data_IF_075086769739
#
_entry.id   IF_075086769739
#
_cell.length_a   1.000
_cell.length_b   1.000
_cell.length_c   1.000
_cell.angle_alpha   90.00
_cell.angle_beta   90.00
_cell.angle_gamma   90.00
#
_symmetry.space_group_name_H-M   'P 1'
#
loop_
_entity.id
_entity.type
_entity.pdbx_description
1 polymer ?
#
# COMPACT_ATOMS: atom_id res chain seq x y z
N UNK A 1 2.79 5.74 -20.61
CA UNK A 1 2.25 5.67 -19.95
C UNK A 1 1.62 7.26 -18.94
N UNK A 2 0.56 8.23 -19.56
CA UNK A 2 0.36 9.36 -18.48
C UNK A 2 -0.53 9.23 -17.01
N UNK A 3 -0.29 9.59 -16.25
CA UNK A 3 -0.57 9.09 -14.80
C UNK A 3 -1.43 10.72 -14.18
N UNK A 4 -2.53 11.11 -13.55
CA UNK A 4 -2.68 11.51 -12.82
C UNK A 4 -2.72 11.52 -11.26
N UNK A 5 -2.49 12.28 -10.36
CA UNK A 5 -2.89 11.73 -8.68
C UNK A 5 -3.41 12.84 -8.04
N UNK A 6 -4.95 12.41 -7.24
CA UNK A 6 -5.50 12.96 -7.06
C UNK A 6 -5.30 12.80 -5.53
N UNK A 7 -5.02 13.77 -4.72
CA UNK A 7 -4.39 13.90 -2.91
C UNK A 7 -3.10 13.30 -3.58
N UNK A 8 -2.40 14.81 -2.42
CA UNK A 8 -0.93 14.89 -2.53
C UNK A 8 -0.30 14.62 -1.10
N UNK A 9 -1.06 13.86 -0.46
CA UNK A 9 -1.15 13.26 0.88
C UNK A 9 0.83 12.30 0.84
N UNK A 10 0.81 11.70 1.99
CA UNK A 10 1.91 10.61 2.09
C UNK A 10 1.84 9.91 1.08
N UNK A 11 1.15 9.20 0.75
CA UNK A 11 1.17 8.25 -0.41
C UNK A 11 1.16 8.73 -1.88
N UNK A 12 0.56 9.69 -1.74
CA UNK A 12 0.38 10.43 -3.51
C UNK A 12 1.46 10.81 -4.12
N UNK A 13 2.47 11.24 -2.73
CA UNK A 13 3.90 11.89 -2.66
C UNK A 13 5.08 11.00 -3.16
N UNK A 14 4.43 9.61 -2.50
CA UNK A 14 5.43 8.64 -3.09
C UNK A 14 5.25 7.98 -3.68
N UNK A 15 4.03 7.61 -4.21
CA UNK A 15 3.82 7.09 -5.57
C UNK A 15 4.44 8.09 -6.66
N UNK A 16 4.33 9.46 -6.16
CA UNK A 16 4.62 10.31 -7.52
C UNK A 16 6.29 10.13 -7.43
N UNK A 17 7.28 9.83 -6.29
CA UNK A 17 8.64 9.55 -6.31
C UNK A 17 8.95 8.41 -7.03
N UNK A 18 8.14 7.40 -6.68
CA UNK A 18 8.65 5.97 -7.50
C UNK A 18 7.90 5.70 -9.16
N UNK A 19 7.06 6.85 -9.23
CA UNK A 19 7.00 6.86 -10.46
C UNK A 19 7.71 7.71 -11.77
N UNK A 20 8.23 9.21 -10.81
CA UNK A 20 9.04 9.30 -11.63
C UNK A 20 10.67 9.08 -12.41
N UNK A 21 10.81 8.09 -11.19
CA UNK A 21 12.32 7.12 -11.70
C UNK A 21 11.54 5.65 -12.69
N UNK A 22 10.59 5.69 -13.10
CA UNK A 22 9.75 4.97 -14.29
C UNK A 22 9.97 5.37 -15.22
N UNK A 23 10.94 4.95 -16.80
CA UNK A 23 10.99 5.79 -18.09
C UNK A 23 9.78 5.41 -18.52
N UNK A 24 8.84 4.89 -18.47
CA UNK A 24 7.85 4.85 -19.00
C UNK A 24 6.46 4.72 -18.33
N UNK A 25 6.64 6.28 -17.50
CA UNK A 25 5.75 6.72 -16.52
C UNK A 25 5.96 7.70 -16.88
N UNK A 26 4.73 8.99 -17.06
CA UNK A 26 4.92 10.32 -17.17
C UNK A 26 3.16 10.84 -16.09
N UNK A 27 4.07 11.49 -14.79
CA UNK A 27 2.95 12.50 -13.94
C UNK A 27 2.81 13.49 -14.84
N UNK A 28 1.30 14.06 -14.93
CA UNK A 28 1.02 15.01 -16.16
C UNK A 28 0.11 15.68 -15.27
N UNK A 29 -0.41 15.32 -13.91
CA UNK A 29 -1.18 16.35 -13.24
C UNK A 29 -1.30 15.58 -11.90
N UNK A 30 -1.65 17.13 -11.09
CA UNK A 30 -1.95 16.75 -9.75
C UNK A 30 -3.04 17.74 -9.17
N UNK A 31 -3.71 17.02 -8.25
CA UNK A 31 -4.84 17.28 -7.47
C UNK A 31 -4.66 17.75 -6.50
N UNK A 32 -4.39 18.32 -5.27
CA UNK A 32 -4.65 19.00 -4.03
C UNK A 32 -5.09 20.47 -3.59
N UNK A 33 -5.75 20.11 -2.65
CA UNK A 33 -6.33 21.35 -1.93
C UNK A 33 -5.66 22.46 -1.91
N UNK A 34 -4.07 22.31 -1.51
CA UNK A 34 -2.62 22.61 -0.74
C UNK A 34 -2.47 23.88 -2.14
N UNK A 35 -1.81 25.23 -1.90
CA UNK A 35 -1.16 25.80 -2.22
C UNK A 35 -0.06 25.34 -3.39
N UNK A 36 0.38 25.62 -4.45
CA UNK A 36 1.47 24.90 -5.57
C UNK A 36 2.97 24.97 -4.72
N UNK A 37 3.06 26.28 -3.98
CA UNK A 37 4.52 26.53 -3.27
C UNK A 37 4.35 25.58 -2.22
N UNK A 38 3.66 25.24 -1.20
CA UNK A 38 3.68 24.13 -0.13
C UNK A 38 3.73 22.91 -1.18
N UNK A 39 3.11 22.31 -1.85
CA UNK A 39 3.07 21.06 -2.38
C UNK A 39 4.74 21.09 -2.95
N UNK A 40 5.38 21.73 -3.12
CA UNK A 40 6.80 21.65 -3.82
C UNK A 40 7.52 21.61 -2.84
N UNK A 41 7.33 22.28 -1.56
CA UNK A 41 7.72 22.08 -0.13
C UNK A 41 7.73 20.89 0.17
N UNK A 42 6.50 20.27 0.55
CA UNK A 42 6.80 19.26 0.67
C UNK A 42 6.99 17.75 -0.13
N UNK A 43 7.22 18.49 -1.54
CA UNK A 43 8.18 17.16 -2.42
C UNK A 43 9.07 17.14 -1.83
N UNK A 44 9.70 18.38 -1.74
CA UNK A 44 11.31 18.75 -1.63
C UNK A 44 11.58 17.91 -0.70
N UNK A 45 11.04 18.14 0.61
CA UNK A 45 11.55 17.78 2.00
C UNK A 45 10.51 16.53 2.85
N UNK A 46 11.10 15.31 3.24
CA UNK A 46 10.31 14.47 3.72
C UNK A 46 11.08 13.55 4.75
N UNK A 47 10.32 14.00 6.06
CA UNK A 47 11.31 13.58 7.67
C UNK A 47 11.61 11.87 7.54
N UNK A 48 10.77 11.71 6.70
CA UNK A 48 11.13 9.91 6.95
C UNK A 48 12.06 9.22 5.50
N UNK A 49 11.83 10.28 4.07
CA UNK A 49 12.20 9.80 3.08
C UNK A 49 13.08 10.67 2.67
N UNK A 50 13.76 11.41 3.65
CA UNK A 50 14.91 12.42 2.68
C UNK A 50 14.59 13.32 1.89
N UNK A 51 15.38 14.28 1.65
CA UNK A 51 15.01 14.95 0.53
C UNK A 51 14.96 14.29 -1.07
N UNK A 52 13.63 15.19 -1.58
CA UNK A 52 13.71 14.38 -3.41
C UNK A 52 14.70 14.76 -4.38
N UNK A 53 15.04 13.66 -4.70
CA UNK A 53 16.61 13.45 -5.51
C UNK A 53 15.89 14.28 -6.95
N UNK A 54 15.82 15.60 -6.92
CA UNK A 54 15.72 16.21 -8.70
C UNK A 54 15.78 17.55 -8.10
N UNK A 55 15.12 18.49 -9.33
CA UNK A 55 14.88 19.96 -8.91
C UNK A 55 13.09 20.01 -8.83
N UNK A 56 12.63 20.64 -8.20
CA UNK A 56 11.63 21.24 -7.72
C UNK A 56 11.32 22.73 -7.80
N UNK A 57 10.80 23.46 -8.66
CA UNK A 57 10.24 24.73 -8.94
C UNK A 57 8.53 25.22 -9.18
N UNK A 58 8.03 26.24 -9.04
CA UNK A 58 6.97 26.47 -9.36
C UNK A 58 7.01 27.52 -10.07
N UNK A 59 6.28 27.72 -11.20
CA UNK A 59 5.61 28.57 -12.30
C UNK A 59 4.61 28.38 -12.61
N UNK A 60 3.85 29.79 -13.02
CA UNK A 60 2.69 29.78 -13.46
C UNK A 60 1.05 28.97 -12.42
N UNK A 61 1.79 28.64 -11.31
CA UNK A 61 0.73 27.78 -10.35
C UNK A 61 0.73 26.33 -10.90
N UNK A 62 1.82 25.68 -11.49
CA UNK A 62 2.06 24.33 -11.90
C UNK A 62 3.89 24.17 -10.90
N UNK A 63 4.10 22.68 -11.03
CA UNK A 63 4.75 22.12 -10.52
C UNK A 63 5.84 22.03 -12.04
N UNK A 64 7.39 22.70 -11.67
CA UNK A 64 8.00 21.94 -12.70
C UNK A 64 9.60 21.03 -11.71
N UNK A 65 9.07 19.86 -12.13
CA UNK A 65 9.87 18.96 -11.62
C UNK A 65 10.88 18.24 -12.61
N UNK A 66 12.16 18.32 -12.32
CA UNK A 66 13.21 17.98 -13.36
C UNK A 66 13.01 18.21 -14.62
N UNK A 67 12.12 19.54 -15.03
CA UNK A 67 12.39 20.64 -16.03
C UNK A 67 10.81 19.71 -16.66
N UNK A 68 10.02 19.31 -16.05
CA UNK A 68 8.74 18.62 -16.74
C UNK A 68 7.59 19.40 -15.91
N UNK A 69 6.46 19.93 -16.74
CA UNK A 69 5.96 20.68 -16.25
C UNK A 69 4.83 19.69 -15.67
N UNK A 70 3.87 20.24 -14.37
CA UNK A 70 2.89 19.08 -13.96
C UNK A 70 1.73 20.02 -13.50
N UNK A 71 0.53 19.74 -14.10
CA UNK A 71 -0.71 20.57 -13.82
C UNK A 71 -0.91 20.56 -12.68
N UNK A 72 -1.10 21.58 -11.56
CA UNK A 72 -1.78 21.76 -9.99
C UNK A 72 -3.21 22.06 -10.63
N UNK A 73 -4.17 21.62 -9.81
CA UNK A 73 -5.74 21.92 -9.52
C UNK A 73 -5.64 21.52 -7.90
N UNK A 74 -6.62 22.17 -7.91
CA UNK A 74 -7.55 22.44 -6.25
C UNK A 74 -8.94 22.55 -5.97
N UNK A 75 -9.34 21.57 -7.01
CA UNK A 75 -10.31 21.00 -7.32
C UNK A 75 -11.29 19.81 -6.02
N UNK A 76 -12.46 20.17 -5.34
CA UNK A 76 -12.98 19.27 -4.74
C UNK A 76 -13.99 18.40 -5.03
N UNK A 77 -14.20 18.32 -6.50
CA UNK A 77 -15.26 17.42 -6.99
C UNK A 77 -14.20 16.73 -8.26
N UNK A 78 -13.84 15.47 -8.30
CA UNK A 78 -12.68 14.89 -9.19
C UNK A 78 -13.47 15.13 -10.53
N UNK A 79 -15.00 14.95 -10.89
CA UNK A 79 -15.62 15.61 -12.30
C UNK A 79 -15.24 16.77 -12.40
N UNK A 80 -14.58 17.94 -12.10
CA UNK A 80 -14.18 18.96 -12.63
C UNK A 80 -12.72 18.82 -12.97
N UNK A 81 -11.71 17.80 -12.76
CA UNK A 81 -10.43 17.62 -12.85
C UNK A 81 -9.86 17.52 -14.43
N UNK A 82 -10.98 17.14 -15.41
CA UNK A 82 -10.60 17.46 -16.77
C UNK A 82 -9.15 16.93 -16.90
N UNK A 83 -9.30 15.36 -16.82
CA UNK A 83 -7.87 14.65 -16.98
C UNK A 83 -7.30 14.70 -18.21
N UNK A 84 -8.50 14.84 -19.47
CA UNK A 84 -7.89 14.64 -20.62
C UNK A 84 -7.21 15.73 -21.36
N UNK A 85 -7.23 17.09 -20.70
CA UNK A 85 -7.08 18.57 -21.05
C UNK A 85 -5.45 17.56 -21.23
N UNK A 86 -4.88 17.44 -19.70
CA UNK A 86 -3.40 16.63 -19.87
C UNK A 86 -3.20 15.55 -20.14
N UNK A 87 -4.19 14.78 -20.64
CA UNK A 87 -4.12 13.27 -21.37
C UNK A 87 -3.67 12.45 -20.15
N UNK A 88 -4.23 13.02 -18.97
CA UNK A 88 -3.59 11.55 -17.76
C UNK A 88 -4.63 10.16 -18.14
N UNK A 89 -4.06 9.28 -18.54
CA UNK A 89 -5.07 7.64 -19.03
C UNK A 89 -5.44 7.51 -17.61
N UNK A 90 -4.38 6.84 -16.64
CA UNK A 90 -4.69 6.25 -15.23
C UNK A 90 -4.72 7.13 -14.27
N UNK A 91 -5.94 7.23 -12.84
CA UNK A 91 -5.66 7.86 -12.34
C UNK A 91 -5.54 7.51 -11.01
N UNK A 92 -4.38 7.50 -9.77
CA UNK A 92 -3.95 7.68 -8.37
C UNK A 92 -4.71 8.22 -7.51
N UNK A 93 -5.87 7.74 -6.99
CA UNK A 93 -6.70 8.12 -5.78
C UNK A 93 -6.35 8.12 -5.19
N UNK A 94 -5.78 9.32 -4.04
CA UNK A 94 -5.04 9.16 -2.37
C UNK A 94 -5.85 9.89 -1.85
N UNK A 95 -6.29 10.78 -2.07
CA UNK A 95 -7.26 10.76 -0.72
C UNK A 95 -7.84 10.31 0.46
N UNK A 96 -7.97 9.65 -0.06
CA UNK A 96 -8.97 8.60 0.86
C UNK A 96 -10.84 8.66 1.24
N UNK A 97 -11.22 9.73 0.00
CA UNK A 97 -12.35 10.02 0.30
C UNK A 97 -13.41 9.39 -0.79
N UNK A 98 -12.93 9.47 -2.11
CA UNK A 98 -13.47 8.26 -3.24
C UNK A 98 -12.91 6.77 -3.26
N UNK A 99 -13.54 6.34 -2.15
CA UNK A 99 -13.26 4.65 -1.94
C UNK A 99 -14.38 3.61 -2.59
N UNK A 100 -14.86 4.45 -3.41
CA UNK A 100 -16.53 3.51 -3.77
C UNK A 100 -16.31 3.47 -5.49
N UNK A 101 -16.70 2.27 -6.26
CA UNK A 101 -17.07 2.60 -7.72
C UNK A 101 -18.24 3.70 -8.50
N UNK A 102 -18.64 4.14 -7.20
CA UNK A 102 -19.39 5.38 -8.12
C UNK A 102 -18.94 6.27 -7.57
N UNK A 103 -17.96 7.09 -6.62
CA UNK A 103 -17.18 8.02 -6.12
C UNK A 103 -16.11 7.87 -6.90
N UNK A 104 -15.09 6.78 -7.67
CA UNK A 104 -14.40 7.11 -8.24
C UNK A 104 -14.72 6.91 -9.97
N UNK A 105 -15.87 6.81 -9.97
CA UNK A 105 -16.25 7.35 -11.44
C UNK A 105 -16.28 8.65 -12.23
N UNK A 106 -16.42 9.46 -11.17
CA UNK A 106 -16.02 10.62 -11.37
C UNK A 106 -14.89 11.13 -11.97
N UNK A 107 -13.54 10.31 -12.04
CA UNK A 107 -12.53 10.76 -12.34
C UNK A 107 -12.09 10.39 -13.75
N UNK A 108 -12.96 8.84 -14.55
CA UNK A 108 -13.61 8.59 -15.61
C UNK A 108 -14.60 9.69 -16.08
N UNK A 109 -15.31 10.37 -16.08
CA UNK A 109 -16.58 11.56 -15.98
C UNK A 109 -15.29 12.67 -16.60
N UNK A 110 -14.14 13.02 -15.88
CA UNK A 110 -13.30 13.92 -15.92
C UNK A 110 -12.50 13.44 -17.47
N UNK A 111 -12.40 12.48 -17.69
CA UNK A 111 -11.70 12.25 -18.92
C UNK A 111 -10.31 11.25 -18.69
N UNK A 112 -10.29 10.29 -17.62
CA UNK A 112 -9.72 9.43 -16.93
C UNK A 112 -9.98 8.17 -17.80
N UNK A 113 -9.28 6.81 -18.04
CA UNK A 113 -9.24 5.78 -18.94
C UNK A 113 -9.69 4.34 -17.19
N UNK A 114 -8.97 4.91 -16.70
CA UNK A 114 -8.62 3.96 -15.33
C UNK A 114 -8.04 4.91 -13.93
N UNK A 115 -8.94 4.19 -13.03
CA UNK A 115 -8.75 4.34 -11.32
C UNK A 115 -7.86 3.51 -10.62
N UNK A 116 -6.64 3.71 -9.65
CA UNK A 116 -6.28 3.17 -8.83
C UNK A 116 -6.60 3.78 -7.60
N UNK A 117 -7.27 2.68 -6.61
CA UNK A 117 -7.37 3.55 -5.58
C UNK A 117 -6.65 3.29 -4.00
N UNK A 118 -5.57 4.23 -3.89
CA UNK A 118 -4.43 4.01 -2.92
C UNK A 118 -5.43 3.77 -1.38
N UNK A 119 -6.54 2.70 -1.19
CA UNK A 119 -6.49 2.39 0.28
C UNK A 119 -7.92 1.01 -0.36
N UNK A 120 -8.50 0.55 0.82
CA UNK A 120 -9.24 -0.60 0.66
C UNK A 120 -10.69 0.16 -0.08
N UNK A 121 -10.83 -0.70 -0.97
CA UNK A 121 -12.65 -0.11 -1.51
C UNK A 121 -13.69 -0.32 -0.34
N UNK A 122 -14.68 0.46 -0.08
CA UNK A 122 -15.63 0.81 0.83
C UNK A 122 -17.17 0.03 0.09
N UNK A 123 -17.40 -0.66 -0.93
CA UNK A 123 -17.78 -1.42 -1.50
C UNK A 123 -17.47 -2.59 -2.58
N UNK A 124 -17.81 -3.44 -3.53
CA UNK A 124 -17.59 -4.30 -3.90
C UNK A 124 -16.40 -3.80 -5.19
N UNK A 125 -15.54 -2.98 -5.53
CA UNK A 125 -14.78 -2.52 -6.27
C UNK A 125 -13.82 -3.46 -6.26
N UNK A 126 -13.35 -4.20 -7.68
CA UNK A 126 -12.06 -5.33 -7.67
C UNK A 126 -11.45 -5.06 -6.92
N UNK A 127 -10.63 -5.96 -6.12
CA UNK A 127 -9.34 -5.17 -5.10
C UNK A 127 -8.33 -6.49 -5.42
N UNK A 128 -7.19 -5.79 -6.30
CA UNK A 128 -5.99 -6.61 -6.30
C UNK A 128 -4.49 -6.42 -5.37
N UNK A 129 -3.95 -7.33 -5.45
CA UNK A 129 -2.57 -7.14 -4.78
C UNK A 129 -1.43 -8.25 -5.30
N UNK A 130 -0.48 -7.06 -6.11
CA UNK A 130 0.54 -7.57 -6.96
C UNK A 130 1.39 -9.14 -6.68
N UNK A 131 1.83 -9.59 -7.35
CA UNK A 131 2.20 -11.16 -6.88
C UNK A 131 1.08 -12.19 -6.69
N UNK A 132 -0.32 -11.45 -6.26
CA UNK A 132 -0.90 -11.93 -5.77
C UNK A 132 -2.25 -12.92 -6.81
N UNK A 133 -3.07 -11.84 -7.23
CA UNK A 133 -4.24 -11.92 -8.24
C UNK A 133 -4.32 -11.05 -9.01
N UNK A 134 -3.36 -10.31 -9.30
CA UNK A 134 -3.46 -9.00 -10.64
C UNK A 134 -3.25 -9.58 -11.71
N UNK A 135 -3.09 -10.76 -11.80
CA UNK A 135 -3.42 -11.76 -13.40
C UNK A 135 -4.46 -11.95 -13.60
N UNK A 136 -5.84 -11.93 -12.31
CA UNK A 136 -6.82 -11.64 -13.05
C UNK A 136 -7.72 -10.37 -13.44
N UNK A 137 -6.69 -9.54 -13.10
CA UNK A 137 -7.20 -8.41 -13.77
C UNK A 137 -7.95 -8.60 -15.44
N UNK A 138 -8.77 -7.93 -15.76
CA UNK A 138 -9.34 -8.03 -17.08
C UNK A 138 -9.31 -6.22 -17.26
N UNK A 139 -9.97 -5.97 -18.73
CA UNK A 139 -10.05 -4.56 -19.49
C UNK A 139 -10.97 -4.53 -19.11
N UNK A 140 -12.31 -4.44 -18.91
CA UNK A 140 -13.86 -4.40 -18.83
C UNK A 140 -13.55 -3.57 -17.00
N UNK A 141 -12.64 -3.72 -16.05
CA UNK A 141 -12.43 -3.00 -15.00
C UNK A 141 -11.35 -1.66 -15.03
N UNK A 142 -12.43 -0.78 -14.88
CA UNK A 142 -11.89 0.93 -15.38
C UNK A 142 -11.28 1.13 -13.80
N UNK A 143 -12.08 0.67 -12.51
CA UNK A 143 -11.99 1.13 -11.38
C UNK A 143 -11.18 -0.30 -10.52
N UNK A 144 -10.18 0.11 -9.92
CA UNK A 144 -9.65 -1.31 -8.76
C UNK A 144 -9.15 -0.23 -7.67
N UNK A 145 -9.06 -1.71 -6.82
CA UNK A 145 -8.40 -1.08 -5.46
C UNK A 145 -6.89 -1.83 -5.26
N UNK A 146 -6.31 -1.20 -4.72
CA UNK A 146 -4.66 -1.43 -4.34
C UNK A 146 -4.62 -2.51 -2.54
N UNK A 147 -5.88 -2.21 -2.64
CA UNK A 147 -6.22 -3.02 -0.70
C UNK A 147 -5.17 -2.26 -0.28
N UNK A 148 -4.66 -2.28 0.73
CA UNK A 148 -4.06 -2.07 2.24
C UNK A 148 -2.77 -2.28 2.36
N UNK A 149 -1.67 -1.55 2.84
CA UNK A 149 0.01 -1.91 2.63
C UNK A 149 -0.32 -2.90 3.57
N UNK A 150 -0.43 -3.40 4.60
CA UNK A 150 -0.47 -4.24 5.35
C UNK A 150 -1.62 -5.69 4.68
N UNK A 151 -2.46 -5.46 4.11
CA UNK A 151 -3.09 -6.79 2.92
C UNK A 151 -1.82 -6.81 1.98
N UNK A 152 -1.56 -6.13 1.92
CA UNK A 152 -0.40 -6.29 0.21
C UNK A 152 1.00 -7.10 0.95
N UNK A 153 1.42 -6.88 2.20
CA UNK A 153 2.12 -8.00 3.66
C UNK A 153 1.84 -9.43 3.62
N UNK A 154 0.62 -9.06 4.34
CA UNK A 154 -0.39 -10.67 4.29
C UNK A 154 -0.32 -11.27 3.23
N UNK A 155 -1.14 -10.81 2.45
CA UNK A 155 -1.25 -11.88 1.26
C UNK A 155 -0.21 -12.76 0.41
N UNK A 156 1.05 -12.01 0.29
CA UNK A 156 2.10 -13.22 -0.57
C UNK A 156 2.07 -13.84 0.49
N UNK A 157 2.66 -13.57 1.87
CA UNK A 157 2.71 -14.86 2.82
C UNK A 157 1.43 -16.03 3.43
N UNK A 158 0.76 -15.08 3.15
CA UNK A 158 -0.58 -16.31 3.33
C UNK A 158 -0.61 -17.58 1.66
N UNK A 159 -0.87 -16.54 1.12
CA UNK A 159 -0.76 -17.43 -0.37
C UNK A 159 -0.11 -18.31 -0.23
N UNK A 160 1.72 -18.46 0.12
CA UNK A 160 2.54 -19.57 0.08
C UNK A 160 2.27 -20.54 1.13
N UNK A 161 2.09 -20.00 2.32
CA UNK A 161 1.25 -21.29 3.21
C UNK A 161 0.19 -21.76 2.84
N UNK A 162 -0.81 -21.44 1.85
CA UNK A 162 -2.06 -21.59 1.88
C UNK A 162 -1.37 -22.70 0.43
N UNK A 163 -0.92 -22.28 -0.29
CA UNK A 163 -0.35 -23.18 -1.83
C UNK A 163 0.15 -24.25 -1.20
N UNK A 164 0.77 -24.28 -0.50
CA UNK A 164 2.09 -25.81 -0.01
C UNK A 164 1.24 -26.36 1.20
N UNK A 165 0.49 -25.68 1.87
CA UNK A 165 0.54 -26.49 4.01
C UNK A 165 -1.27 -26.34 4.21
N UNK A 166 -1.59 -25.92 2.91
CA UNK A 166 -3.60 -25.32 3.61
C UNK A 166 -3.34 -24.28 4.95
N UNK A 167 -4.33 -23.69 5.01
CA UNK A 167 -4.15 -22.67 6.06
C UNK A 167 -6.04 -23.21 6.81
N UNK A 168 -5.99 -23.74 8.05
CA UNK A 168 -7.54 -23.70 8.60
C UNK A 168 -8.00 -22.56 8.53
N UNK A 169 -7.42 -22.28 10.04
CA UNK A 169 -7.36 -20.25 10.25
C UNK A 169 -6.07 -19.87 10.85
N UNK A 170 -6.79 -18.90 11.17
CA UNK A 170 -5.12 -17.51 11.40
C UNK A 170 -5.82 -16.72 12.06
N UNK A 171 -4.65 -15.43 13.17
CA UNK A 171 -4.84 -14.74 13.55
C UNK A 171 -3.61 -13.82 13.20
N UNK A 172 -3.83 -12.40 12.87
CA UNK A 172 -2.79 -11.66 12.41
C UNK A 172 -2.85 -10.72 13.79
N UNK A 173 -1.66 -10.30 14.02
CA UNK A 173 -1.15 -8.74 14.43
C UNK A 173 -0.73 -7.65 13.64
N UNK A 174 -0.91 -6.75 13.34
CA UNK A 174 0.12 -6.00 12.72
C UNK A 174 0.83 -4.80 13.60
N UNK A 175 1.87 -4.95 13.88
CA UNK A 175 3.13 -4.06 14.73
C UNK A 175 3.20 -2.67 13.85
N UNK A 176 2.37 -1.47 13.32
CA UNK A 176 1.96 -0.67 12.85
C UNK A 176 2.64 0.50 13.28
N UNK A 177 3.82 1.38 11.96
CA UNK A 177 4.38 2.28 12.50
C UNK A 177 2.98 3.67 12.29
N UNK A 178 3.31 4.32 12.75
CA UNK A 178 2.41 5.49 13.03
C UNK A 178 1.83 6.27 11.45
N UNK A 179 0.30 6.34 11.52
CA UNK A 179 -0.16 7.08 10.51
C UNK A 179 -0.38 9.10 10.69
N UNK A 180 -0.88 9.54 9.27
CA UNK A 180 -0.96 10.60 9.67
C UNK A 180 -2.93 11.08 10.11
N UNK A 181 -3.42 10.14 10.29
CA UNK A 181 -4.68 10.38 11.19
C UNK A 181 -4.84 10.21 12.58
N UNK A 182 -3.58 9.22 13.01
CA UNK A 182 -2.90 9.85 14.41
C UNK A 182 -2.47 11.17 15.08
N UNK A 183 -3.29 11.20 16.04
CA UNK A 183 -2.85 12.13 16.77
C UNK A 183 -1.30 12.51 17.51
N UNK A 184 -0.87 13.76 17.49
CA UNK A 184 0.87 14.17 17.65
C UNK A 184 0.60 14.24 19.25
N UNK A 185 -0.42 14.56 19.89
CA UNK A 185 -1.21 14.58 21.53
C UNK A 185 -2.58 14.54 21.73
N UNK A 186 -3.08 13.97 22.79
CA UNK A 186 -4.38 13.50 23.11
C UNK A 186 -5.13 14.70 22.60
N UNK A 187 -6.12 14.22 22.16
CA UNK A 187 -7.07 15.12 21.35
C UNK A 187 -8.24 14.18 20.80
N UNK A 188 -9.55 14.51 20.96
CA UNK A 188 -10.89 14.35 20.37
C UNK A 188 -10.99 13.18 19.65
N UNK A 189 -11.50 12.27 19.74
CA UNK A 189 -11.80 11.11 18.37
C UNK A 189 -13.48 10.58 18.94
N UNK A 190 -13.80 10.83 17.75
CA UNK A 190 -15.44 10.65 18.21
C UNK A 190 -15.63 9.07 17.73
N UNK A 191 -14.79 8.28 16.66
CA UNK A 191 -14.85 7.21 16.45
C UNK A 191 -13.81 6.18 16.97
N UNK A 192 -12.94 6.33 17.09
CA UNK A 192 -12.28 5.83 17.72
C UNK A 192 -11.32 6.41 18.93
N UNK A 193 -11.82 6.19 20.61
CA UNK A 193 -11.00 6.47 21.20
C UNK A 193 -9.77 6.56 21.90
N UNK A 194 -9.13 5.24 21.46
CA UNK A 194 -7.68 4.97 21.15
C UNK A 194 -6.68 5.80 20.32
N UNK A 195 -7.57 6.03 19.09
CA UNK A 195 -7.01 6.84 17.85
C UNK A 195 -7.15 8.24 18.34
N UNK A 196 -7.32 9.05 19.27
CA UNK A 196 -7.62 10.19 20.01
C UNK A 196 -5.81 10.37 21.03
N UNK A 197 -5.38 9.07 21.07
CA UNK A 197 -4.26 9.18 22.13
C UNK A 197 -3.14 9.62 21.89
N UNK A 198 -1.75 10.07 21.95
CA UNK A 198 -0.70 10.78 21.61
C UNK A 198 0.31 9.51 21.07
N UNK A 199 -0.18 9.56 19.71
CA UNK A 199 1.16 8.33 18.86
C UNK A 199 2.48 7.94 19.24
N UNK A 200 3.09 9.01 19.65
CA UNK A 200 4.64 9.08 20.36
C UNK A 200 4.34 8.51 21.34
N UNK A 201 3.96 8.10 22.03
CA UNK A 201 3.60 7.75 24.02
C UNK A 201 3.16 6.37 24.03
N UNK A 202 2.64 6.05 23.10
CA UNK A 202 1.98 4.84 23.39
C UNK A 202 2.37 3.99 22.41
N UNK A 203 1.49 2.48 22.95
CA UNK A 203 1.02 1.22 22.11
C UNK A 203 -0.40 1.53 22.09
N UNK A 204 -1.39 1.65 20.94
CA UNK A 204 -2.38 1.50 20.59
C UNK A 204 -3.11 0.79 19.68
N UNK A 205 -3.77 0.12 20.64
CA UNK A 205 -4.59 -1.55 20.20
C UNK A 205 -5.67 -0.68 18.94
N UNK A 206 -6.11 -1.31 17.83
CA UNK A 206 -6.72 -0.77 16.89
C UNK A 206 -7.27 -1.85 15.65
N UNK A 207 -8.14 -1.90 15.45
CA UNK A 207 -9.27 -2.34 14.75
C UNK A 207 -8.41 -2.12 12.95
N UNK A 208 -8.67 -3.33 12.55
CA UNK A 208 -8.08 -3.78 10.76
C UNK A 208 -9.13 -4.23 9.94
N UNK A 209 -9.39 -3.98 8.91
CA UNK A 209 -9.62 -5.12 7.91
C UNK A 209 -8.44 -5.79 7.60
N UNK A 210 -7.37 -5.63 7.73
CA UNK A 210 -6.47 -5.89 6.31
C UNK A 210 -6.51 -7.54 5.74
N UNK A 211 -6.64 -8.17 7.19
CA UNK A 211 -6.87 -9.75 7.41
C UNK A 211 -8.11 -10.16 6.76
N UNK A 212 -9.30 -9.52 7.15
CA UNK A 212 -10.35 -10.23 6.34
C UNK A 212 -9.92 -9.81 4.86
N UNK A 213 -9.66 -8.74 4.29
CA UNK A 213 -9.44 -8.00 3.10
C UNK A 213 -8.44 -9.27 2.36
N UNK A 214 -7.52 -10.53 2.98
CA UNK A 214 -6.71 -11.10 2.05
C UNK A 214 -7.70 -11.76 1.50
N UNK A 215 -9.33 -12.22 1.91
CA UNK A 215 -10.55 -13.45 1.56
C UNK A 215 -11.09 -12.88 -0.09
N UNK A 216 -10.51 -11.20 -0.22
CA UNK A 216 -10.76 -10.66 -1.71
C UNK A 216 -10.00 -11.02 -2.71
N UNK A 217 -9.20 -11.65 -2.24
CA UNK A 217 -7.05 -11.26 -3.22
C UNK A 217 -7.04 -13.03 -3.07
N UNK A 218 -7.63 -13.92 -2.30
CA UNK A 218 -7.00 -15.08 -2.03
C UNK A 218 -8.70 -15.71 -1.47
N UNK A 219 -9.80 -16.30 -2.42
CA UNK A 219 -11.16 -16.41 -1.74
C UNK A 219 -10.92 -17.45 -1.27
N UNK A 220 -10.46 -18.85 -1.32
CA UNK A 220 -10.20 -19.83 -0.61
C UNK A 220 -9.50 -19.47 1.37
N UNK A 221 -9.27 -18.03 1.11
CA UNK A 221 -8.79 -18.10 3.02
C UNK A 221 -10.10 -16.87 3.19
N UNK A 222 -11.53 -17.06 2.56
CA UNK A 222 -12.49 -15.90 3.09
C UNK A 222 -13.36 -16.90 4.47
N UNK A 223 -12.51 -15.94 5.30
CA UNK A 223 -13.38 -16.31 6.79
C UNK A 223 -12.35 -17.27 7.56
N UNK A 224 -11.31 -17.35 7.35
CA UNK A 224 -10.08 -18.32 8.14
C UNK A 224 -9.23 -17.23 8.63
N UNK A 225 -8.89 -15.82 7.98
CA UNK A 225 -8.48 -14.84 8.88
C UNK A 225 -8.80 -13.48 9.15
N UNK A 226 -8.59 -13.52 10.71
CA UNK A 226 -8.99 -12.14 11.22
C UNK A 226 -7.56 -11.33 12.00
N UNK A 227 -7.98 -10.20 12.70
CA UNK A 227 -6.65 -9.40 13.41
C UNK A 227 -6.70 -8.38 13.74
N UNK A 228 -5.70 -7.47 14.49
CA UNK A 228 -5.99 -6.52 14.80
C UNK A 228 -4.31 -5.64 14.48
N UNK A 229 -4.83 -4.57 14.83
CA UNK A 229 -2.91 -3.38 14.55
C UNK A 229 -2.75 -3.23 15.99
N UNK A 230 -1.67 -3.41 16.47
CA UNK A 230 -1.15 -2.39 17.39
C UNK A 230 -0.32 -1.04 16.61
N UNK A 231 -0.21 0.13 17.00
CA UNK A 231 -0.04 1.18 16.65
C UNK A 231 1.23 1.75 17.38
N UNK A 232 2.76 1.61 17.06
CA UNK A 232 3.89 1.50 17.68
C UNK A 232 4.50 3.41 17.67
N UNK A 233 4.91 3.75 18.14
CA UNK A 233 6.10 4.81 18.23
C UNK A 233 6.91 4.82 16.97
N UNK A 234 6.86 4.33 15.68
CA UNK A 234 7.87 4.78 14.87
C UNK A 234 7.18 5.26 13.55
N UNK A 235 8.05 5.74 12.71
CA UNK A 235 7.79 6.68 11.97
C UNK A 235 7.29 5.78 10.85
N UNK A 236 7.83 4.66 10.41
CA UNK A 236 7.46 3.50 9.10
C UNK A 236 8.16 2.65 9.62
N UNK A 237 7.73 1.74 8.69
CA UNK A 237 8.27 0.37 8.90
C UNK A 237 7.50 -0.35 9.67
N UNK A 238 6.59 -1.09 9.16
CA UNK A 238 5.61 -1.85 10.10
C UNK A 238 6.01 -3.35 9.43
N UNK A 239 5.21 -4.37 10.48
CA UNK A 239 5.43 -6.03 10.71
C UNK A 239 4.29 -6.52 10.81
N UNK A 240 3.89 -7.67 10.35
CA UNK A 240 3.06 -8.74 10.34
C UNK A 240 3.13 -9.64 11.13
N UNK A 241 2.90 -10.07 12.24
CA UNK A 241 2.68 -11.28 13.00
C UNK A 241 1.49 -12.23 13.01
N UNK A 242 2.02 -13.15 11.86
CA UNK A 242 0.51 -14.20 11.18
C UNK A 242 0.77 -15.63 12.00
N UNK A 243 -0.05 -15.65 12.84
CA UNK A 243 -0.21 -16.84 13.82
C UNK A 243 -1.40 -18.15 12.65
N UNK A 244 -0.95 -19.22 12.26
CA UNK A 244 -1.95 -19.90 11.86
C UNK A 244 -1.97 -21.48 11.98
N UNK A 245 -2.70 -21.67 11.72
CA UNK A 245 -3.29 -23.62 11.76
C UNK A 245 -3.06 -23.97 10.63
N UNK A 246 -1.67 -24.85 10.20
CA UNK A 246 -1.97 -25.70 9.01
C UNK A 246 -2.51 -26.65 9.00
N UNK A 247 -3.12 -26.97 7.75
CA UNK A 247 -3.85 -28.19 7.10
C UNK A 247 -3.13 -29.75 7.21
N UNK A 248 -1.53 -29.45 6.61
CA UNK A 248 -0.42 -30.54 6.28
C UNK A 248 0.06 -29.97 7.34
N UNK A 249 1.36 -30.87 8.63
CA UNK A 249 1.82 -30.71 9.10
C UNK A 249 3.86 -30.04 7.97
N UNK A 250 4.09 -29.16 8.89
CA UNK A 250 5.34 -29.07 8.18
C UNK A 250 6.19 -28.75 9.21
N UNK A 251 7.26 -28.81 9.17
CA UNK A 251 9.00 -28.36 10.04
C UNK A 251 8.77 -26.50 9.78
N UNK A 252 9.47 -25.93 10.68
CA UNK A 252 9.45 -24.48 10.53
C UNK A 252 10.68 -24.28 9.02
N UNK A 253 11.82 -25.83 9.36
CA UNK A 253 12.36 -25.70 7.78
C UNK A 253 11.85 -25.20 6.70
N UNK A 254 10.85 -26.05 6.15
CA UNK A 254 9.67 -26.88 5.57
C UNK A 254 9.30 -25.13 5.18
N UNK A 255 9.03 -24.64 5.52
CA UNK A 255 8.34 -23.23 5.71
C UNK A 255 9.49 -22.62 5.28
N UNK A 256 10.49 -22.13 6.23
CA UNK A 256 11.61 -21.17 5.06
C UNK A 256 11.54 -21.66 4.18
N UNK A 257 12.18 -22.80 3.50
CA UNK A 257 12.52 -23.09 2.19
C UNK A 257 10.99 -22.80 1.49
N UNK A 258 10.04 -23.20 1.37
CA UNK A 258 8.83 -22.75 0.70
C UNK A 258 8.77 -20.50 0.51
N UNK A 259 9.20 -19.90 1.42
CA UNK A 259 9.30 -18.43 1.57
C UNK A 259 10.04 -17.99 0.64
N UNK A 260 11.16 -18.75 0.68
CA UNK A 260 12.36 -18.81 0.03
C UNK A 260 12.18 -19.06 -1.51
N UNK A 261 12.05 -19.99 -1.86
CA UNK A 261 11.67 -20.43 -3.30
C UNK A 261 10.73 -19.37 -4.14
N UNK A 262 9.54 -18.96 -2.93
CA UNK A 262 8.95 -18.48 -3.53
C UNK A 262 9.24 -17.00 -4.06
N UNK A 263 9.63 -16.10 -2.91
CA UNK A 263 11.00 -14.83 -3.05
C UNK A 263 12.02 -14.92 -4.28
N UNK A 264 12.41 -15.90 -4.48
CA UNK A 264 13.63 -16.43 -5.59
C UNK A 264 12.58 -16.52 -6.67
N UNK A 265 11.46 -17.02 -7.13
CA UNK A 265 10.94 -17.20 -8.08
C UNK A 265 9.39 -16.53 -8.64
N UNK A 266 8.22 -16.86 -8.05
CA UNK A 266 7.35 -16.01 -8.15
C UNK A 266 6.61 -15.07 -7.78
N UNK A 267 7.13 -14.69 -6.56
CA UNK A 267 7.02 -13.57 -5.48
C UNK A 267 8.06 -12.23 -5.92
N UNK A 268 9.14 -12.99 -6.61
CA UNK A 268 10.03 -11.79 -6.69
C UNK A 268 9.67 -10.78 -7.41
N UNK A 269 10.37 -9.83 -5.97
CA UNK A 269 10.23 -7.75 -6.17
C UNK A 269 8.77 -8.29 -5.34
N UNK A 270 8.10 -8.83 -4.96
CA UNK A 270 7.28 -8.82 -4.16
C UNK A 270 7.12 -8.96 -2.64
N UNK A 271 7.61 -10.85 -2.85
CA UNK A 271 8.26 -10.96 -1.14
C UNK A 271 9.90 -11.45 -1.26
N UNK A 272 10.36 -10.79 -0.27
CA UNK A 272 11.70 -10.77 0.49
C UNK A 272 11.70 -12.37 1.24
N UNK A 273 13.35 -12.34 1.44
CA UNK A 273 13.79 -13.52 2.61
C UNK A 273 14.62 -12.65 3.13
N UNK A 274 14.97 -12.97 4.70
CA UNK A 274 15.84 -12.68 5.08
C UNK A 274 16.66 -13.59 6.38
N UNK A 275 17.69 -13.99 6.58
CA UNK A 275 18.09 -14.71 7.53
C UNK A 275 19.09 -13.59 8.49
N UNK A 276 19.10 -12.53 8.49
CA UNK A 276 19.41 -11.56 9.10
C UNK A 276 19.22 -11.48 10.39
N UNK A 277 19.42 -10.56 11.80
CA UNK A 277 19.12 -10.62 12.51
C UNK A 277 18.54 -9.04 12.40
N UNK A 278 17.54 -8.63 12.21
CA UNK A 278 17.14 -7.49 11.24
C UNK A 278 15.92 -6.37 12.85
N UNK A 279 16.13 -5.27 12.15
CA UNK A 279 14.93 -4.57 12.71
C UNK A 279 13.99 -3.57 12.12
N UNK A 280 13.25 -2.98 11.93
CA UNK A 280 12.46 -2.16 11.07
C UNK A 280 12.87 -1.39 10.60
N UNK A 281 13.97 -0.31 11.22
CA UNK A 281 15.03 0.52 10.27
C UNK A 281 15.63 0.65 9.12
N UNK A 282 15.59 -1.45 9.29
CA UNK A 282 16.27 -1.82 8.12
C UNK A 282 15.92 -2.09 6.68
N UNK A 283 14.88 -2.04 6.68
CA UNK A 283 13.71 -2.28 5.47
C UNK A 283 13.14 -0.95 5.16
N UNK A 284 13.71 0.31 5.72
CA UNK A 284 12.87 1.72 4.98
C UNK A 284 13.66 1.75 3.60
N UNK A 285 12.72 2.33 2.79
CA UNK A 285 12.88 2.54 1.64
C UNK A 285 13.21 1.42 0.53
N UNK A 286 12.32 0.29 1.35
CA UNK A 286 12.27 -1.36 0.60
C UNK A 286 11.26 -1.58 -0.09
N UNK A 287 11.01 -1.08 -1.54
CA UNK A 287 10.64 -1.59 -2.52
C UNK A 287 9.12 -2.56 -2.59
N UNK A 288 9.74 -3.71 -1.90
CA UNK A 288 8.85 -4.94 -1.49
C UNK A 288 8.02 -4.93 -0.81
N UNK A 289 6.31 -5.28 -0.71
CA UNK A 289 5.18 -5.24 0.18
C UNK A 289 5.35 -6.65 1.36
N UNK A 290 6.45 -7.40 1.37
CA UNK A 290 6.29 -8.77 2.40
C UNK A 290 7.99 -8.87 2.50
N UNK A 291 8.30 -8.61 3.39
CA UNK A 291 9.81 -9.26 3.61
C UNK A 291 9.71 -10.37 4.32
N UNK A 292 9.70 -11.88 4.75
CA UNK A 292 9.78 -12.99 5.45
C UNK A 292 10.82 -12.75 6.43
N UNK A 293 10.65 -12.51 7.65
CA UNK A 293 11.75 -12.66 8.67
C UNK A 293 11.72 -14.42 9.05
N UNK A 294 12.72 -15.26 8.27
CA UNK A 294 12.84 -16.51 8.77
C UNK A 294 13.66 -16.69 10.24
N UNK A 295 14.12 -15.67 10.64
CA UNK A 295 14.29 -16.02 12.08
C UNK A 295 13.39 -15.38 13.26
N UNK A 296 12.92 -14.48 12.92
CA UNK A 296 11.53 -14.27 14.02
C UNK A 296 10.61 -15.42 13.98
N UNK A 297 10.46 -16.52 13.22
CA UNK A 297 8.92 -16.77 13.79
C UNK A 297 9.35 -18.51 14.49
N UNK A 298 8.26 -18.88 14.39
CA UNK A 298 8.12 -19.63 15.86
C UNK A 298 7.57 -21.04 15.17
N UNK A 299 7.44 -22.10 15.82
CA UNK A 299 6.50 -23.32 15.34
C UNK A 299 6.46 -23.89 16.90
N UNK A 300 4.98 -24.14 17.49
CA UNK A 300 4.39 -24.62 18.26
C UNK A 300 4.92 -26.12 18.46
N UNK A 301 4.42 -26.74 16.95
CA UNK A 301 4.19 -28.07 16.26
C UNK A 301 4.35 -27.94 14.60
N UNK A 302 4.02 -28.96 13.87
CA UNK A 302 4.16 -28.64 12.93
C UNK A 302 2.79 -28.56 12.34
N UNK A 303 1.41 -28.08 13.11
CA UNK A 303 0.31 -27.61 12.18
C UNK A 303 0.22 -26.20 13.04
N UNK A 304 0.88 -25.66 13.67
CA UNK A 304 0.66 -24.12 14.51
C UNK A 304 2.18 -23.57 14.57
N UNK A 305 1.98 -22.39 13.60
CA UNK A 305 3.06 -21.52 13.43
C UNK A 305 2.82 -20.08 13.69
N UNK A 306 3.49 -19.17 13.97
CA UNK A 306 4.01 -18.00 13.83
C UNK A 306 4.97 -17.61 12.78
N UNK A 307 4.29 -16.51 11.85
CA UNK A 307 5.53 -16.06 10.62
C UNK A 307 5.69 -15.02 11.12
N UNK A 308 6.77 -14.03 10.43
CA UNK A 308 6.90 -12.57 10.99
C UNK A 308 6.85 -11.79 9.45
N UNK A 309 6.31 -11.20 8.99
CA UNK A 309 7.09 -10.29 7.77
C UNK A 309 6.93 -8.69 7.75
N UNK A 310 8.28 -7.94 7.22
CA UNK A 310 8.14 -6.81 7.29
C UNK A 310 8.14 -5.98 6.26
N UNK A 311 7.43 -4.89 6.56
CA UNK A 311 7.31 -3.85 4.83
C UNK A 311 7.18 -2.33 5.52
N UNK A 312 7.42 -1.96 4.28
CA UNK A 312 7.66 -0.50 4.27
C UNK A 312 6.35 0.10 4.31
N UNK A 313 5.31 0.31 5.06
CA UNK A 313 4.23 0.31 4.67
C UNK A 313 3.64 1.63 3.90
N UNK A 314 4.53 2.89 3.66
CA UNK A 314 4.53 4.11 2.84
C UNK A 314 5.12 3.65 1.72
N UNK A 315 6.38 3.36 1.16
CA UNK A 315 7.64 3.25 0.19
C UNK A 315 6.96 2.01 -0.63
N UNK A 316 7.19 0.76 -0.19
CA UNK A 316 6.83 -0.26 -0.87
C UNK A 316 5.06 -0.36 -1.45
N UNK A 317 4.51 -0.20 -0.49
CA UNK A 317 2.93 -0.30 -1.01
C UNK A 317 2.78 0.84 -2.15
N UNK A 318 3.10 2.22 -1.92
CA UNK A 318 3.88 3.04 -3.18
C UNK A 318 3.82 2.46 -4.27
N UNK A 319 4.93 2.16 -4.48
CA UNK A 319 5.40 1.15 -5.42
C UNK A 319 4.50 -0.02 -6.32
N UNK A 320 3.62 -0.42 -5.28
CA UNK A 320 3.06 -1.41 -6.05
C UNK A 320 1.87 -0.83 -6.64
N UNK A 321 1.39 0.30 -6.02
CA UNK A 321 0.19 1.38 -6.86
C UNK A 321 0.76 1.68 -8.08
N UNK A 322 2.20 1.87 -8.12
CA UNK A 322 2.13 1.93 -9.29
C UNK A 322 1.97 0.88 -10.59
N UNK A 323 2.88 -0.30 -9.49
CA UNK A 323 2.84 -1.37 -10.60
C UNK A 323 1.60 -1.78 -11.03
N UNK A 324 0.35 -1.58 -10.09
CA UNK A 324 -0.78 -1.93 -10.17
C UNK A 324 -1.47 -0.84 -11.60
N UNK A 325 -1.23 0.34 -11.72
CA UNK A 325 -1.77 1.02 -12.47
C UNK A 325 -0.71 1.02 -13.99
N UNK A 326 0.59 0.51 -13.91
CA UNK A 326 1.00 -0.17 -15.18
C UNK A 326 0.02 -0.93 -15.68
N UNK A 327 -0.26 -2.29 -14.64
CA UNK A 327 -0.90 -3.47 -15.55
C UNK A 327 -2.05 -2.91 -16.09
N UNK A 328 -3.17 -2.24 -15.35
CA UNK A 328 -4.60 -1.82 -15.56
C UNK A 328 -4.50 -1.01 -16.93
N UNK A 329 -3.41 -0.09 -16.83
CA UNK A 329 -3.36 0.84 -18.08
C UNK A 329 -3.02 0.01 -19.44
N UNK A 330 -2.46 -1.26 -19.27
CA UNK A 330 -2.36 -1.66 -20.54
C UNK A 330 -3.21 -2.34 -21.15
N UNK A 331 -4.51 -2.57 -19.95
CA UNK A 331 -5.86 -3.29 -20.73
C UNK A 331 -6.55 -2.44 -21.66
#
# INVERSE_FOLDING_TARGET
>A
MKIGINGFGRIGRLAFRAAINRSDIEVVGINDLVEPDYLAYMLKYDSTHGRFDGTVEVKDGNLIVNGKTIRITAEKDPANLKWNEVGAEVIIESTGFFLTQELAQKHIEAGAKKVVMSAPAKDDTPTFVMGVNHKELKAEYNIVSNASCTTNCLAPIAKVLNDKFGIVEGLMTTIHAVTATQKTVDSPSSKDWRGGRGAYQNIIPSSTGAAKAVGLVLPELKGKLTGMSMRVPTADVSVVDLTVRLEKGASYEDIKTAMKEAADGELKGILGYTEDEVVSTDFLGDARTSIFDAKAGISLNDNFVKVVSWYDNEWGYSNKIIDLAQEIGKL
#
